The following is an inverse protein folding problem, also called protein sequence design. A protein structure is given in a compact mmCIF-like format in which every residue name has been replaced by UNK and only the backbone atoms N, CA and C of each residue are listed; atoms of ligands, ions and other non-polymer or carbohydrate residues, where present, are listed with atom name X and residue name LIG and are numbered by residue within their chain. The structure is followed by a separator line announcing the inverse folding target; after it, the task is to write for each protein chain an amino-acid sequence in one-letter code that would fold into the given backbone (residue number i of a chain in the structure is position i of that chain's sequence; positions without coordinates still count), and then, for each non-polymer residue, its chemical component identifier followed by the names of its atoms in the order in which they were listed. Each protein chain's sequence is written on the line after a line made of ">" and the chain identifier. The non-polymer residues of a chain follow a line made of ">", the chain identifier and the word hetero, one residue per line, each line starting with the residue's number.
data_IF_475784748475
#
_entry.id   IF_475784748475
#
_cell.length_a   1.000
_cell.length_b   1.000
_cell.length_c   1.000
_cell.angle_alpha   90.00
_cell.angle_beta   90.00
_cell.angle_gamma   90.00
#
_symmetry.space_group_name_H-M   'P 1'
#
loop_
_entity.id
_entity.type
_entity.pdbx_description
1 polymer ?
#
# COMPACT_ATOMS: atom_id res chain seq x y z
N UNK A 1 -14.08 -26.75 23.85
CA UNK A 1 -12.77 -26.43 24.67
C UNK A 1 -11.78 -25.48 23.48
N UNK A 2 -11.08 -24.86 23.57
CA UNK A 2 -10.53 -24.27 22.68
C UNK A 2 -9.58 -25.31 22.16
N UNK A 3 -8.81 -26.62 22.72
CA UNK A 3 -8.48 -27.88 22.28
C UNK A 3 -8.83 -28.21 20.59
N UNK A 4 -10.40 -27.85 20.72
CA UNK A 4 -11.02 -28.57 19.15
C UNK A 4 -9.87 -27.75 18.40
N UNK A 5 -9.23 -26.92 18.08
CA UNK A 5 -8.69 -26.18 17.19
C UNK A 5 -7.47 -25.83 16.78
N UNK A 6 -6.49 -26.58 17.71
CA UNK A 6 -5.19 -26.87 17.67
C UNK A 6 -4.75 -28.36 16.78
N UNK A 7 -3.87 -27.42 15.92
CA UNK A 7 -3.78 -28.53 14.42
C UNK A 7 -2.80 -29.54 15.44
N UNK A 8 -2.44 -30.69 14.16
CA UNK A 8 -1.06 -31.74 14.97
C UNK A 8 0.10 -30.98 14.99
N UNK A 9 0.45 -30.31 14.45
CA UNK A 9 1.63 -29.59 14.48
C UNK A 9 1.93 -28.90 15.54
N UNK A 10 1.04 -28.24 15.99
CA UNK A 10 0.82 -27.32 17.40
C UNK A 10 1.10 -28.38 18.27
N UNK A 11 0.24 -29.44 18.66
CA UNK A 11 0.01 -30.54 19.38
C UNK A 11 1.21 -31.19 19.48
N UNK A 12 1.87 -31.15 18.81
CA UNK A 12 2.88 -32.32 18.55
C UNK A 12 4.27 -31.63 19.38
N UNK A 13 4.35 -30.11 19.29
CA UNK A 13 4.71 -29.46 20.05
C UNK A 13 5.01 -29.53 20.95
N UNK A 14 3.27 -28.73 21.56
CA UNK A 14 3.10 -29.29 23.49
C UNK A 14 3.37 -30.29 23.68
N UNK A 15 2.82 -31.49 23.42
CA UNK A 15 3.62 -33.13 23.60
C UNK A 15 5.23 -32.27 23.78
N UNK A 16 6.05 -32.64 22.80
CA UNK A 16 7.50 -32.35 22.92
C UNK A 16 8.21 -31.75 24.24
N UNK A 17 7.26 -30.67 23.94
CA UNK A 17 7.96 -29.84 25.69
C UNK A 17 7.04 -30.33 26.87
N UNK A 18 6.18 -30.99 26.62
CA UNK A 18 5.56 -31.72 27.80
C UNK A 18 6.50 -32.83 28.39
N UNK A 19 7.20 -34.08 27.47
CA UNK A 19 7.79 -34.72 27.74
C UNK A 19 9.32 -33.88 28.61
N UNK A 20 9.78 -33.18 27.90
CA UNK A 20 11.53 -32.73 28.17
C UNK A 20 10.86 -31.81 29.42
N UNK A 21 9.59 -31.58 29.84
CA UNK A 21 9.36 -30.98 31.23
C UNK A 21 9.58 -32.41 32.23
N UNK A 22 8.95 -33.60 32.00
CA UNK A 22 8.87 -34.55 32.64
C UNK A 22 10.38 -34.92 33.03
N UNK A 23 10.94 -34.95 31.92
CA UNK A 23 12.66 -34.92 31.95
C UNK A 23 13.14 -34.10 33.25
N UNK A 24 12.86 -33.09 33.33
CA UNK A 24 13.48 -31.87 33.77
C UNK A 24 13.19 -32.16 35.50
N UNK A 25 12.02 -32.31 35.56
CA UNK A 25 11.30 -32.06 36.87
C UNK A 25 11.21 -33.60 37.30
N UNK A 26 11.88 -34.44 36.91
CA UNK A 26 11.64 -36.00 37.40
C UNK A 26 10.03 -36.93 37.63
N UNK A 27 9.12 -35.61 37.48
CA UNK A 27 7.73 -35.98 37.50
C UNK A 27 6.83 -36.02 36.82
N UNK A 28 5.41 -36.03 36.87
CA UNK A 28 4.41 -36.16 35.73
C UNK A 28 3.89 -34.20 35.53
N UNK A 29 3.82 -33.69 34.42
CA UNK A 29 3.56 -32.61 34.63
C UNK A 29 2.29 -32.60 33.59
N UNK A 30 1.25 -32.05 33.37
CA UNK A 30 -0.06 -31.50 32.97
C UNK A 30 0.12 -31.07 31.51
N UNK A 31 -0.06 -31.40 30.45
CA UNK A 31 -0.49 -30.47 29.36
C UNK A 31 -0.68 -29.26 29.30
N UNK A 32 -1.81 -29.37 30.04
CA UNK A 32 -2.19 -27.67 30.52
C UNK A 32 -2.00 -26.45 30.94
N UNK A 33 -0.74 -26.99 31.74
CA UNK A 33 0.20 -26.44 32.44
C UNK A 33 1.74 -26.14 31.60
N UNK A 34 1.44 -26.83 30.96
CA UNK A 34 2.62 -26.39 29.84
C UNK A 34 2.12 -25.53 28.59
N UNK A 35 0.90 -25.59 28.09
CA UNK A 35 0.23 -24.63 27.00
C UNK A 35 -0.47 -23.63 28.15
N UNK A 36 -0.30 -23.22 29.60
CA UNK A 36 -0.24 -21.87 29.93
C UNK A 36 0.93 -21.44 29.72
N UNK A 37 1.96 -22.09 29.94
CA UNK A 37 3.20 -21.43 29.68
C UNK A 37 3.77 -21.07 28.50
N UNK A 38 3.31 -21.82 27.90
CA UNK A 38 3.85 -21.63 26.02
C UNK A 38 2.84 -20.03 25.53
N UNK A 39 1.47 -20.26 25.93
CA UNK A 39 0.82 -19.10 25.73
C UNK A 39 1.25 -17.67 26.60
N UNK A 40 1.88 -17.98 27.51
CA UNK A 40 2.37 -16.69 28.39
C UNK A 40 3.90 -16.59 27.68
N UNK A 41 4.56 -17.09 27.27
CA UNK A 41 5.37 -16.86 27.16
C UNK A 41 5.57 -16.44 25.41
N UNK A 42 4.75 -17.14 24.49
CA UNK A 42 4.45 -16.35 23.84
C UNK A 42 3.86 -15.21 22.94
N UNK A 43 2.57 -15.21 23.53
CA UNK A 43 2.44 -13.48 24.49
C UNK A 43 3.31 -12.54 24.64
N UNK A 44 4.07 -12.80 25.03
CA UNK A 44 5.03 -11.91 25.51
C UNK A 44 6.26 -11.79 24.02
N UNK A 45 6.45 -12.55 23.43
CA UNK A 45 7.31 -12.54 22.32
C UNK A 45 6.93 -12.32 20.87
N UNK A 46 5.70 -12.49 20.94
CA UNK A 46 4.85 -11.92 19.82
C UNK A 46 5.38 -9.91 19.05
N UNK A 47 5.67 -10.28 17.93
CA UNK A 47 5.94 -8.84 17.93
C UNK A 47 4.56 -8.33 16.90
N UNK A 48 4.25 -6.91 16.44
CA UNK A 48 3.69 -6.79 15.28
C UNK A 48 2.91 -6.81 14.34
N UNK A 49 4.79 -7.31 13.68
CA UNK A 49 4.64 -8.00 12.39
C UNK A 49 4.33 -9.85 12.56
N UNK A 50 4.22 -10.29 13.38
CA UNK A 50 4.28 -11.86 13.80
C UNK A 50 2.60 -11.33 14.05
N UNK A 51 1.99 -10.41 14.30
CA UNK A 51 0.48 -10.65 14.40
C UNK A 51 -0.14 -10.07 13.13
N UNK A 52 0.20 -9.24 12.34
CA UNK A 52 0.03 -8.67 11.52
C UNK A 52 -0.09 -9.78 10.12
N UNK A 53 1.27 -10.93 10.39
CA UNK A 53 1.51 -12.20 9.29
C UNK A 53 0.56 -13.49 9.97
N UNK A 54 0.06 -13.07 11.21
CA UNK A 54 -0.89 -14.72 11.54
C UNK A 54 -1.57 -15.39 10.85
N UNK A 55 -2.25 -14.85 9.53
CA UNK A 55 -2.43 -16.10 8.13
C UNK A 55 -1.64 -16.09 7.18
N UNK A 56 -0.40 -15.92 7.49
CA UNK A 56 1.18 -15.35 5.96
C UNK A 56 0.05 -14.56 5.19
N UNK A 57 -0.25 -13.26 5.90
CA UNK A 57 -0.87 -12.11 4.78
C UNK A 57 0.46 -11.99 4.04
N UNK A 58 0.63 -11.65 2.87
CA UNK A 58 1.40 -11.15 2.26
C UNK A 58 0.31 -10.18 1.56
N UNK A 59 1.19 -8.90 2.02
CA UNK A 59 0.61 -7.83 0.86
C UNK A 59 0.18 -7.79 0.06
N UNK A 60 -0.63 -7.18 -0.90
CA UNK A 60 -1.09 -7.17 -2.12
C UNK A 60 -1.57 -6.26 -2.91
N UNK A 61 -0.93 -4.82 -2.75
CA UNK A 61 -1.18 -3.42 -2.95
C UNK A 61 0.17 -3.25 -3.75
N UNK A 62 -0.42 -2.31 -4.55
CA UNK A 62 1.14 -1.64 -5.28
C UNK A 62 0.95 -0.17 -5.27
N UNK A 63 2.46 0.72 -5.39
CA UNK A 63 2.61 2.03 -4.81
C UNK A 63 3.07 2.46 -6.06
N UNK A 64 2.94 3.77 -6.73
CA UNK A 64 2.94 4.20 -7.80
C UNK A 64 3.16 5.95 -7.57
N UNK A 65 3.84 6.23 -8.25
CA UNK A 65 4.21 7.62 -7.86
C UNK A 65 3.82 8.41 -9.23
N UNK A 66 3.59 9.40 -8.87
CA UNK A 66 3.29 10.62 -10.05
C UNK A 66 4.38 11.84 -10.53
N UNK A 67 5.10 12.07 -11.00
CA UNK A 67 6.33 13.42 -10.48
C UNK A 67 5.22 14.60 -11.49
N UNK A 68 5.74 16.34 -11.16
CA UNK A 68 4.98 17.21 -11.43
C UNK A 68 5.66 17.30 -12.80
N UNK A 69 6.87 16.86 -13.36
CA UNK A 69 7.05 16.68 -14.70
C UNK A 69 6.53 15.57 -15.75
N UNK A 70 5.41 15.01 -15.24
CA UNK A 70 4.56 13.72 -15.67
C UNK A 70 4.71 12.38 -15.32
N UNK A 71 6.35 12.58 -15.04
CA UNK A 71 6.88 10.91 -14.82
C UNK A 71 5.82 9.71 -13.82
N UNK A 72 5.52 8.79 -14.40
CA UNK A 72 4.97 7.93 -13.55
C UNK A 72 5.62 6.82 -13.32
N UNK A 73 5.86 5.90 -11.87
CA UNK A 73 6.53 5.15 -11.23
C UNK A 73 6.02 4.67 -10.74
N UNK A 74 5.71 2.48 -10.95
CA UNK A 74 5.46 1.88 -10.67
C UNK A 74 6.08 1.03 -9.99
N UNK A 75 5.82 0.92 -8.31
CA UNK A 75 7.14 0.38 -7.50
C UNK A 75 6.30 -1.04 -7.54
N UNK A 76 5.58 -1.59 -6.94
CA UNK A 76 4.66 -2.65 -7.00
C UNK A 76 4.45 -2.53 -5.65
N UNK A 77 4.69 -3.60 -5.00
CA UNK A 77 4.61 -3.56 -3.68
C UNK A 77 6.06 -3.21 -2.70
N UNK A 78 6.03 -2.12 -2.31
CA UNK A 78 7.24 -1.56 -1.55
C UNK A 78 7.51 -1.53 -0.38
N UNK A 79 8.47 -1.51 0.45
CA UNK A 79 8.53 -1.09 2.06
C UNK A 79 7.91 0.32 2.60
N UNK A 80 7.56 0.70 3.16
CA UNK A 80 7.72 2.08 3.64
C UNK A 80 8.58 3.05 3.47
N UNK A 81 9.35 2.84 4.11
CA UNK A 81 10.54 3.45 4.51
C UNK A 81 11.49 3.51 3.18
N UNK A 82 11.41 2.39 2.91
CA UNK A 82 11.77 2.63 1.12
C UNK A 82 11.77 3.61 0.24
N UNK A 83 10.19 3.91 0.68
CA UNK A 83 9.18 4.53 -0.22
C UNK A 83 9.48 6.15 -0.03
N UNK A 84 9.51 6.50 1.40
CA UNK A 84 9.90 7.47 2.34
C UNK A 84 11.09 8.29 2.15
N UNK A 85 12.14 7.31 1.70
CA UNK A 85 13.22 7.90 1.26
C UNK A 85 13.38 8.71 -0.36
N UNK A 86 12.71 7.76 -1.34
CA UNK A 86 12.51 8.03 -2.65
C UNK A 86 11.38 9.54 -2.40
N UNK A 87 10.40 9.67 -1.43
CA UNK A 87 9.62 11.12 -1.36
C UNK A 87 10.80 12.31 -1.08
N UNK A 88 11.30 11.90 -0.13
CA UNK A 88 11.79 13.03 0.22
C UNK A 88 13.46 13.45 -0.81
N UNK A 89 13.96 12.63 -1.52
CA UNK A 89 14.30 13.06 -2.56
C UNK A 89 13.83 14.00 -3.48
N UNK A 90 12.35 13.35 -3.91
CA UNK A 90 11.58 13.42 -5.45
C UNK A 90 10.66 14.80 -4.78
N UNK A 91 10.61 15.29 -3.87
CA UNK A 91 9.18 16.31 -3.45
C UNK A 91 9.37 17.68 -5.03
N UNK A 92 8.15 17.53 -5.13
CA UNK A 92 6.31 17.25 -4.40
C UNK A 92 6.37 15.98 -5.70
N UNK A 93 5.61 15.12 -4.60
CA UNK A 93 5.71 13.76 -5.38
C UNK A 93 3.58 13.24 -5.04
N UNK A 94 2.52 13.06 -5.98
CA UNK A 94 1.40 12.56 -5.91
C UNK A 94 1.69 10.74 -6.01
N UNK A 95 1.59 9.93 -4.83
CA UNK A 95 1.51 8.88 -4.51
C UNK A 95 0.11 8.18 -4.49
N UNK A 96 0.09 7.10 -4.99
CA UNK A 96 -0.88 6.05 -5.12
C UNK A 96 -1.28 4.95 -4.42
N UNK A 97 -1.42 4.60 -3.84
CA UNK A 97 -1.57 2.84 -3.10
C UNK A 97 -2.94 2.19 -3.02
N UNK A 98 -2.51 1.03 -4.52
CA UNK A 98 -3.84 0.61 -4.69
C UNK A 98 -3.71 -0.97 -4.19
N UNK A 99 -5.15 -1.31 -5.06
CA UNK A 99 -5.18 -2.77 -4.63
C UNK A 99 -6.37 -2.94 -3.95
N UNK A 100 -7.00 -4.71 -4.01
CA UNK A 100 -8.11 -4.86 -3.66
C UNK A 100 -8.80 -4.18 -1.99
N UNK A 101 -9.60 -4.91 -1.31
CA UNK A 101 -9.74 -4.80 0.12
C UNK A 101 -9.25 -5.40 1.02
N UNK A 102 -8.62 -5.23 2.27
CA UNK A 102 -7.72 -6.02 2.56
C UNK A 102 -6.58 -6.60 1.94
N UNK A 103 -5.88 -5.62 1.41
CA UNK A 103 -4.45 -5.85 1.10
C UNK A 103 -3.40 -5.61 1.36
N UNK A 104 -3.90 -4.48 2.17
CA UNK A 104 -2.57 -3.40 3.49
C UNK A 104 -2.28 -2.31 2.82
N UNK A 105 -3.19 -1.85 2.32
CA UNK A 105 -2.76 0.00 1.17
C UNK A 105 -2.86 0.54 2.72
N UNK A 106 -3.86 0.58 3.39
CA UNK A 106 -4.13 1.69 4.81
C UNK A 106 -2.73 1.41 5.33
N UNK A 107 -2.89 -0.01 5.89
CA UNK A 107 -1.30 0.01 6.40
C UNK A 107 -0.40 0.14 6.43
N UNK A 108 -0.09 -0.10 4.60
CA UNK A 108 1.55 0.85 3.87
C UNK A 108 1.38 2.62 4.43
N UNK A 109 0.16 3.07 4.20
CA UNK A 109 -0.47 4.51 4.23
C UNK A 109 0.13 5.26 6.01
N UNK A 110 -0.81 4.50 6.47
CA UNK A 110 -0.11 4.67 8.08
C UNK A 110 1.60 4.43 8.27
N UNK A 111 1.79 3.65 7.62
CA UNK A 111 3.57 2.96 8.33
C UNK A 111 4.74 4.40 7.64
N UNK A 112 4.18 4.70 6.24
CA UNK A 112 4.80 5.79 5.74
C UNK A 112 4.39 7.03 5.95
N UNK A 113 3.67 7.23 6.63
CA UNK A 113 2.98 8.50 7.56
C UNK A 113 4.05 8.81 8.78
N UNK A 114 4.71 7.77 9.29
CA UNK A 114 5.70 7.52 10.77
C UNK A 114 7.01 7.80 10.26
N UNK A 115 7.29 7.13 8.67
CA UNK A 115 8.71 7.15 8.23
C UNK A 115 9.14 8.56 7.53
N UNK A 116 8.09 9.56 7.44
CA UNK A 116 8.43 11.23 6.98
C UNK A 116 8.51 11.82 8.32
N UNK A 117 9.14 13.06 8.10
CA UNK A 117 9.56 13.87 8.99
C UNK A 117 8.03 14.76 9.43
N UNK A 118 7.91 15.30 10.71
CA UNK A 118 6.46 15.97 10.31
C UNK A 118 6.22 17.49 9.71
N UNK A 119 7.44 17.99 9.45
CA UNK A 119 7.44 19.44 8.24
C UNK A 119 6.69 18.74 6.83
N UNK A 120 7.54 17.42 6.70
CA UNK A 120 6.76 16.70 5.21
C UNK A 120 5.31 16.50 5.65
N UNK A 121 4.74 15.60 6.48
CA UNK A 121 3.60 15.59 6.96
C UNK A 121 2.73 16.27 6.87
N UNK A 122 3.25 17.68 7.53
CA UNK A 122 1.56 18.70 7.19
C UNK A 122 1.44 19.12 5.80
N UNK A 123 2.56 18.89 4.63
CA UNK A 123 2.78 19.50 3.48
C UNK A 123 1.98 18.03 2.29
N UNK A 124 1.08 16.99 3.20
CA UNK A 124 0.54 16.05 2.77
C UNK A 124 -1.22 16.03 3.05
N UNK A 125 -1.47 16.04 1.89
CA UNK A 125 -2.94 15.40 1.60
C UNK A 125 -3.69 14.38 1.09
N UNK A 126 -4.00 13.42 1.45
CA UNK A 126 -4.12 12.21 1.91
C UNK A 126 -5.45 11.99 2.28
N UNK A 127 -6.11 11.04 0.87
CA UNK A 127 -7.73 10.62 1.42
C UNK A 127 -7.17 9.04 0.93
N UNK A 128 -8.08 8.45 1.90
CA UNK A 128 -8.40 7.48 2.00
C UNK A 128 -9.61 5.96 1.61
N UNK A 129 -9.59 5.38 0.76
CA UNK A 129 -11.49 5.18 -0.18
C UNK A 129 -12.02 3.46 0.89
N UNK A 130 -10.80 3.18 1.65
CA UNK A 130 -11.24 2.26 2.81
C UNK A 130 -11.68 2.78 4.19
N UNK A 131 -11.84 4.50 4.06
CA UNK A 131 -12.31 5.23 4.88
C UNK A 131 -13.34 5.77 4.44
N UNK A 132 -13.68 6.01 3.39
CA UNK A 132 -14.75 6.58 2.99
C UNK A 132 -14.74 6.92 0.88
N UNK A 133 -15.38 6.69 0.44
CA UNK A 133 -15.35 6.95 -1.35
C UNK A 133 -15.20 7.76 -1.66
N UNK A 134 -13.68 8.40 -2.34
CA UNK A 134 -13.12 9.05 -2.84
C UNK A 134 -13.97 9.41 -4.25
N UNK A 135 -14.72 10.65 -3.73
CA UNK A 135 -15.23 11.61 -4.64
C UNK A 135 -14.45 12.16 -5.97
N UNK A 136 -15.33 12.38 -7.01
CA UNK A 136 -14.49 12.90 -8.47
C UNK A 136 -14.06 14.56 -7.55
N UNK A 137 -14.76 14.70 -7.18
CA UNK A 137 -14.71 16.83 -6.88
C UNK A 137 -13.07 16.81 -5.79
N UNK A 138 -13.00 15.96 -4.83
CA UNK A 138 -12.56 14.97 -3.68
C UNK A 138 -10.96 15.09 -4.68
N UNK A 139 -10.86 14.25 -5.82
CA UNK A 139 -9.80 13.89 -6.55
C UNK A 139 -9.62 15.30 -7.07
N UNK A 140 -10.75 15.82 -8.09
CA UNK A 140 -9.93 16.60 -8.66
C UNK A 140 -9.49 17.95 -7.34
N UNK A 141 -9.55 18.39 -6.14
CA UNK A 141 -9.32 18.78 -5.30
C UNK A 141 -7.74 18.54 -5.15
N UNK A 142 -7.32 17.41 -4.98
CA UNK A 142 -6.50 16.86 -4.17
C UNK A 142 -5.49 16.80 -6.21
N UNK A 143 -5.88 17.08 -7.22
CA UNK A 143 -5.05 16.48 -8.41
C UNK A 143 -4.33 18.87 -8.02
N UNK A 144 -5.64 19.51 -7.70
CA UNK A 144 -4.68 21.07 -8.33
C UNK A 144 -4.38 21.28 -6.58
N UNK A 145 -4.67 20.41 -5.72
CA UNK A 145 -3.18 20.89 -4.85
C UNK A 145 -1.64 20.36 -4.82
N UNK A 146 -1.85 19.12 -6.04
CA UNK A 146 -0.35 18.60 -6.61
C UNK A 146 0.04 19.54 -7.14
N UNK A 147 -0.60 19.71 -8.61
CA UNK A 147 -0.15 20.21 -9.46
C UNK A 147 0.22 21.97 -9.60
N UNK A 148 -0.91 22.85 -8.73
CA UNK A 148 -0.88 24.16 -9.09
C UNK A 148 -0.18 24.33 -7.57
N UNK A 149 -0.28 24.19 -6.20
CA UNK A 149 -0.15 24.08 -5.10
C UNK A 149 1.52 23.28 -4.73
N UNK A 150 1.92 22.29 -5.32
CA UNK A 150 2.96 21.77 -4.69
C UNK A 150 2.83 21.20 -3.81
N UNK A 151 1.87 20.53 -3.48
CA UNK A 151 1.73 19.97 -2.18
C UNK A 151 2.01 18.50 -2.37
N UNK A 152 2.65 17.89 -1.57
CA UNK A 152 2.53 16.21 -2.05
C UNK A 152 1.04 15.66 -1.57
N UNK A 153 0.83 14.43 -2.15
CA UNK A 153 -0.65 13.94 -2.26
C UNK A 153 -1.24 12.69 -1.96
N UNK A 154 -1.58 11.82 -1.23
CA UNK A 154 -1.81 10.33 -0.98
C UNK A 154 -3.15 9.53 -1.55
N UNK A 155 -3.11 8.99 -2.22
CA UNK A 155 -4.23 8.13 -2.59
C UNK A 155 -4.21 7.00 -2.37
N UNK A 156 -5.29 6.74 -1.25
CA UNK A 156 -5.44 4.99 -1.19
C UNK A 156 -6.68 4.48 -1.74
N UNK A 157 -6.31 3.70 -2.86
CA UNK A 157 -8.10 3.31 -4.15
C UNK A 157 -7.78 2.24 -3.82
N UNK A 158 -8.79 1.49 -4.57
CA UNK A 158 -8.63 0.38 -5.10
C UNK A 158 -8.87 0.14 -6.68
N UNK A 159 -7.55 -0.58 -6.96
CA UNK A 159 -7.50 -1.02 -8.45
C UNK A 159 -7.09 -2.37 -8.42
N UNK A 160 -7.07 -3.15 -9.47
CA UNK A 160 -6.14 -3.93 -9.48
C UNK A 160 -4.91 -4.38 -10.00
N UNK A 161 -4.69 -3.03 -10.78
CA UNK A 161 -2.61 -2.82 -11.31
C UNK A 161 -3.05 -1.28 -11.35
N UNK A 162 -1.88 -1.25 -11.52
CA UNK A 162 -1.14 0.23 -12.17
C UNK A 162 -2.38 1.17 -13.36
N UNK A 163 -2.08 0.28 -13.75
CA UNK A 163 -3.29 1.11 -15.39
C UNK A 163 -4.52 1.61 -15.40
N UNK A 164 -5.19 1.07 -14.15
CA UNK A 164 -6.58 1.11 -13.61
C UNK A 164 -6.34 2.59 -13.09
N UNK A 165 -5.49 2.62 -11.98
CA UNK A 165 -4.96 3.91 -11.46
C UNK A 165 -5.06 4.80 -12.27
N UNK A 166 -4.12 4.75 -13.36
CA UNK A 166 -3.95 5.76 -14.31
C UNK A 166 -5.29 6.19 -15.74
N UNK A 167 -5.72 5.43 -15.57
CA UNK A 167 -7.02 5.16 -16.47
C UNK A 167 -7.93 6.68 -15.84
N UNK A 168 -8.23 5.89 -14.37
CA UNK A 168 -8.78 6.41 -13.39
C UNK A 168 -8.67 8.29 -13.60
N UNK A 169 -7.09 7.99 -13.15
CA UNK A 169 -6.93 9.96 -13.08
C UNK A 169 -7.14 10.41 -14.32
N UNK A 170 -6.66 9.80 -15.31
CA UNK A 170 -6.51 10.63 -16.87
C UNK A 170 -7.71 11.36 -16.82
N UNK A 171 -9.12 10.59 -16.99
CA UNK A 171 -10.16 10.28 -17.37
C UNK A 171 -11.37 11.12 -16.34
N UNK A 172 -10.53 11.49 -15.40
CA UNK A 172 -11.45 12.31 -13.61
C UNK A 172 -10.36 13.79 -14.38
N UNK A 173 -8.96 13.43 -14.69
CA UNK A 173 -8.74 14.98 -14.99
C UNK A 173 -9.54 15.38 -16.61
N UNK A 174 -9.43 14.60 -17.70
CA UNK A 174 -9.83 14.98 -18.75
C UNK A 174 -11.67 15.51 -19.02
N UNK A 175 -12.15 14.89 -17.99
CA UNK A 175 -13.33 15.17 -17.90
C UNK A 175 -13.48 16.56 -16.97
N UNK A 176 -12.14 17.32 -16.52
CA UNK A 176 -12.51 18.35 -15.33
C UNK A 176 -11.80 19.62 -16.82
N UNK A 177 -11.67 20.86 -16.26
CA UNK A 177 -11.25 21.95 -17.07
C UNK A 177 -9.59 21.91 -16.69
N UNK A 178 -8.95 20.74 -16.22
CA UNK A 178 -7.64 20.21 -16.19
C UNK A 178 -6.88 20.53 -17.82
N UNK A 179 -6.10 21.35 -17.75
CA UNK A 179 -4.94 20.98 -19.42
C UNK A 179 -3.61 19.90 -18.72
N UNK A 180 -3.58 18.97 -19.40
CA UNK A 180 -2.63 18.16 -18.78
C UNK A 180 -1.40 17.61 -20.10
N UNK A 181 -0.30 17.44 -20.43
CA UNK A 181 0.30 16.79 -21.38
C UNK A 181 1.36 15.64 -21.01
N UNK A 182 0.74 14.59 -21.47
CA UNK A 182 0.96 12.97 -21.21
C UNK A 182 2.78 13.10 -22.25
N UNK A 183 3.61 13.21 -21.70
CA UNK A 183 4.90 13.09 -22.06
C UNK A 183 5.62 11.58 -21.67
N UNK A 184 5.52 10.09 -22.29
CA UNK A 184 6.31 9.00 -21.57
C UNK A 184 6.52 8.27 -23.02
N UNK A 185 7.57 7.27 -22.81
CA UNK A 185 8.07 5.96 -23.26
C UNK A 185 7.15 4.68 -22.52
N UNK A 186 6.16 4.02 -23.61
CA UNK A 186 5.82 3.00 -23.40
C UNK A 186 6.42 1.91 -23.68
N UNK A 187 7.50 1.36 -22.73
CA UNK A 187 8.13 0.07 -22.43
C UNK A 187 8.90 -0.18 -23.74
N UNK A 188 9.53 -1.03 -24.73
CA UNK A 188 10.55 -0.98 -25.26
C UNK A 188 9.76 -1.32 -27.24
N UNK A 189 9.94 -0.37 -27.73
CA UNK A 189 9.47 -0.11 -28.80
C UNK A 189 8.17 -0.09 -29.00
N UNK A 190 7.26 -0.07 -29.13
CA UNK A 190 6.06 0.17 -29.86
C UNK A 190 5.69 2.05 -29.92
N UNK A 191 6.09 2.32 -31.60
CA UNK A 191 6.43 3.20 -31.79
C UNK A 191 5.14 4.50 -30.86
N UNK A 192 5.66 5.34 -29.77
CA UNK A 192 5.64 6.32 -29.37
C UNK A 192 4.12 7.06 -30.14
N UNK A 193 3.14 7.34 -29.75
CA UNK A 193 2.01 8.02 -30.56
C UNK A 193 1.57 9.23 -29.44
N UNK A 194 2.16 10.61 -29.70
CA UNK A 194 2.55 11.67 -28.72
C UNK A 194 0.23 11.33 -28.67
N UNK A 195 -0.24 11.46 -27.18
CA UNK A 195 -1.67 11.69 -27.41
C UNK A 195 -1.89 12.76 -26.27
N UNK A 196 -2.20 13.95 -27.32
CA UNK A 196 -2.35 15.43 -27.08
C UNK A 196 -4.24 15.52 -26.80
N UNK A 197 -4.48 15.33 -24.86
CA UNK A 197 -5.74 15.28 -25.06
C UNK A 197 -6.31 17.19 -24.88
N UNK A 198 -6.49 17.67 -25.73
CA UNK A 198 -7.11 19.16 -25.39
C UNK A 198 -8.41 19.06 -25.18
N UNK A 199 -8.91 19.50 -23.68
CA UNK A 199 -10.36 19.77 -23.34
C UNK A 199 -11.71 20.73 -24.08
N UNK A 200 -11.91 19.57 -24.87
CA UNK A 200 -13.51 19.74 -24.90
C UNK A 200 -14.21 18.92 -26.27
N UNK A 201 -14.50 17.75 -26.17
CA UNK A 201 -15.39 17.71 -26.72
C UNK A 201 -14.56 17.22 -28.81
N UNK A 202 -13.45 16.84 -29.00
CA UNK A 202 -13.20 16.61 -29.91
C UNK A 202 -12.01 15.82 -29.55
N UNK A 203 -11.12 14.32 -30.26
CA UNK A 203 -9.79 13.82 -30.58
C UNK A 203 -9.52 14.68 -31.87
N UNK A 204 -8.87 15.39 -31.76
CA UNK A 204 -7.90 15.35 -33.11
C UNK A 204 -6.37 14.56 -33.10
N UNK A 205 -6.50 13.67 -33.80
CA UNK A 205 -4.90 13.21 -33.91
C UNK A 205 -4.33 13.66 -34.98
N UNK A 206 -3.36 14.26 -34.47
CA UNK A 206 -2.25 14.91 -35.21
C UNK A 206 -0.92 13.80 -35.76
N UNK A 207 -1.13 13.22 -37.00
CA UNK A 207 0.49 12.39 -37.17
C UNK A 207 1.24 13.70 -37.37
N UNK A 208 2.21 13.84 -37.28
CA UNK A 208 3.19 14.32 -37.72
C UNK A 208 4.01 13.46 -38.27
N UNK A 209 4.67 13.21 -39.76
CA UNK A 209 5.26 12.65 -40.86
C UNK A 209 7.20 12.97 -40.01
#
# INVERSE_FOLDING_TARGET
>A
MPTKHIDTTSWNTVESVTVRAIELNGKLVKETDVIRLLIERGAKTLTDDDLRNINGFKPNYGVMSWSKDGTITDFGTIEPEEYAAYLAANQPVMTCVYGNTATGKTNFKDSLLRCISDDMAENFLVEDEDNGRISEDTRLHLFKSFFDEGRNVVFVEHAHNCSCMITRFVNAMASSKVNFIFIGEVGPARKAKMITAVGKGGYTWETSV
#
